data_IF_700652499926
#
_entry.id   IF_700652499926
#
_cell.length_a   1.000
_cell.length_b   1.000
_cell.length_c   1.000
_cell.angle_alpha   90.00
_cell.angle_beta   90.00
_cell.angle_gamma   90.00
#
_symmetry.space_group_name_H-M   'P 1'
#
loop_
_entity.id
_entity.type
_entity.pdbx_description
1 polymer ?
#
# COMPACT_ATOMS: atom_id res chain seq x y z
N UNK A 1 -27.67 -20.93 -13.31
CA UNK A 1 -27.59 -20.52 -11.96
C UNK A 1 -26.67 -19.80 -11.58
N UNK A 2 -27.36 -18.87 -11.19
CA UNK A 2 -26.64 -17.59 -10.18
C UNK A 2 -26.15 -17.72 -8.67
N UNK A 3 -24.96 -17.98 -8.24
CA UNK A 3 -24.61 -18.32 -6.96
C UNK A 3 -25.30 -17.10 -6.72
N UNK A 4 -25.95 -16.49 -5.42
CA UNK A 4 -26.65 -15.26 -4.85
C UNK A 4 -25.47 -15.53 -3.47
N UNK A 5 -24.26 -14.77 -3.77
CA UNK A 5 -23.45 -13.88 -2.99
C UNK A 5 -24.19 -13.49 -2.04
N UNK A 6 -24.44 -13.98 -0.54
CA UNK A 6 -25.38 -13.69 0.46
C UNK A 6 -24.23 -12.99 1.38
N UNK A 7 -23.69 -12.64 1.18
CA UNK A 7 -22.59 -11.42 2.20
C UNK A 7 -23.67 -10.45 2.63
N UNK A 8 -23.96 -10.16 3.69
CA UNK A 8 -24.58 -9.14 4.45
C UNK A 8 -24.06 -8.09 4.19
N UNK A 9 -25.23 -7.27 3.90
CA UNK A 9 -25.02 -5.50 3.28
C UNK A 9 -23.98 -5.17 3.88
N UNK A 10 -23.80 -5.02 5.53
CA UNK A 10 -22.66 -4.38 6.59
C UNK A 10 -21.45 -5.31 6.60
N UNK A 11 -20.94 -6.15 6.08
CA UNK A 11 -20.00 -7.22 6.33
C UNK A 11 -19.03 -6.65 5.76
N UNK A 12 -17.80 -6.32 6.42
CA UNK A 12 -17.10 -5.80 5.69
C UNK A 12 -15.58 -6.35 4.13
N UNK A 13 -15.65 -5.65 3.42
CA UNK A 13 -15.46 -6.77 2.08
C UNK A 13 -13.66 -6.98 2.15
N UNK A 14 -12.95 -6.25 3.17
CA UNK A 14 -11.59 -6.63 3.52
C UNK A 14 -11.04 -7.79 4.17
N UNK A 15 -10.24 -8.57 3.62
CA UNK A 15 -9.78 -10.01 3.33
C UNK A 15 -8.08 -9.69 4.45
N UNK A 16 -7.71 -10.24 5.68
CA UNK A 16 -6.63 -10.38 5.95
C UNK A 16 -5.49 -11.26 4.91
N UNK A 17 -4.32 -10.23 4.85
CA UNK A 17 -2.98 -10.88 4.19
C UNK A 17 -2.65 -12.32 4.93
N UNK A 18 -2.05 -12.94 4.54
CA UNK A 18 -1.62 -14.44 4.77
C UNK A 18 -0.21 -14.38 4.97
N UNK A 19 0.56 -13.07 4.72
CA UNK A 19 1.66 -12.68 4.36
C UNK A 19 2.54 -11.91 5.82
N UNK A 20 1.54 -10.42 5.41
CA UNK A 20 2.05 -9.27 6.81
C UNK A 20 1.00 -9.37 7.58
N UNK A 21 0.93 -9.46 9.13
CA UNK A 21 -0.13 -9.19 9.70
C UNK A 21 -0.69 -7.82 9.43
N UNK A 22 -2.16 -8.05 10.02
CA UNK A 22 -2.88 -6.29 10.07
C UNK A 22 -2.98 -5.96 8.12
N UNK A 23 -2.19 -6.37 7.44
CA UNK A 23 -2.15 -5.79 5.65
C UNK A 23 -3.81 -6.63 5.51
N UNK A 24 -4.27 -6.09 5.04
CA UNK A 24 -5.83 -6.11 4.34
C UNK A 24 -5.87 -6.11 2.69
N UNK A 25 -6.89 -6.76 1.91
CA UNK A 25 -6.73 -6.56 0.88
C UNK A 25 -8.53 -6.37 0.88
N UNK A 26 -9.31 -5.56 -0.22
CA UNK A 26 -10.37 -5.47 -0.70
C UNK A 26 -10.66 -5.67 -1.72
N UNK A 27 -11.24 -6.57 -2.22
CA UNK A 27 -11.69 -6.47 -3.25
C UNK A 27 -13.35 -5.97 -3.95
N UNK A 28 -12.65 -5.02 -4.79
CA UNK A 28 -13.79 -3.70 -5.17
C UNK A 28 -14.76 -3.87 -6.25
N UNK A 29 -16.09 -4.53 -5.38
CA UNK A 29 -17.49 -4.20 -6.81
C UNK A 29 -17.46 -3.25 -7.82
N UNK A 30 -17.25 -3.73 -9.02
CA UNK A 30 -17.58 -3.05 -10.34
C UNK A 30 -18.91 -2.83 -10.30
N UNK A 31 -20.33 -2.14 -10.46
CA UNK A 31 -21.16 -2.35 -10.83
C UNK A 31 -21.71 -1.67 -12.35
N UNK A 32 -21.07 -1.93 -12.97
CA UNK A 32 -21.86 -1.42 -15.07
C UNK A 32 -22.77 -1.85 -15.66
N UNK A 33 -22.87 -0.46 -16.33
CA UNK A 33 -24.01 -0.04 -17.24
C UNK A 33 -23.41 0.36 -18.65
N UNK A 34 -24.37 0.76 -19.56
CA UNK A 34 -24.14 1.18 -20.73
C UNK A 34 -23.58 2.76 -20.88
N UNK A 35 -23.18 2.90 -19.57
CA UNK A 35 -23.06 4.56 -19.33
C UNK A 35 -21.45 4.23 -18.81
N UNK A 36 -21.05 3.27 -18.30
CA UNK A 36 -19.93 2.86 -17.79
C UNK A 36 -19.61 2.12 -16.50
N UNK A 37 -19.03 1.75 -15.46
CA UNK A 37 -18.91 1.40 -14.30
C UNK A 37 -19.06 2.65 -12.83
N UNK A 38 -19.72 1.59 -11.50
CA UNK A 38 -19.44 2.89 -10.65
C UNK A 38 -19.08 1.74 -9.90
N UNK A 39 -18.57 2.03 -8.46
CA UNK A 39 -17.62 1.57 -7.30
C UNK A 39 -17.50 2.62 -6.15
N UNK A 40 -17.90 2.08 -5.57
CA UNK A 40 -17.61 1.86 -3.55
C UNK A 40 -15.82 1.79 -3.68
N UNK A 41 -15.00 2.59 -3.68
CA UNK A 41 -13.37 2.56 -3.67
C UNK A 41 -13.33 2.74 -2.39
N UNK A 42 -13.99 3.27 -1.02
CA UNK A 42 -13.19 3.14 0.25
C UNK A 42 -14.10 3.23 1.27
N UNK A 43 -14.71 2.29 2.47
CA UNK A 43 -15.32 2.82 3.48
C UNK A 43 -14.86 2.69 4.94
N UNK A 44 -15.05 3.44 5.54
CA UNK A 44 -14.50 3.50 7.15
C UNK A 44 -14.62 2.66 7.93
N UNK A 45 -16.00 1.91 7.77
CA UNK A 45 -16.43 0.97 8.32
C UNK A 45 -15.62 -0.65 7.51
N UNK A 46 -14.85 -0.35 6.79
CA UNK A 46 -14.37 -1.55 6.41
C UNK A 46 -13.03 -1.73 7.33
N UNK A 47 -12.61 -0.84 8.16
CA UNK A 47 -11.63 -0.70 8.47
C UNK A 47 -11.68 -0.51 10.61
N UNK A 48 -12.50 -1.12 11.17
CA UNK A 48 -13.02 -0.81 12.12
C UNK A 48 -12.00 -0.75 13.48
N UNK A 49 -10.97 -1.15 12.97
CA UNK A 49 -9.68 -0.82 13.40
C UNK A 49 -9.05 0.06 13.91
N UNK A 50 -9.15 1.17 13.03
CA UNK A 50 -8.74 2.20 13.12
C UNK A 50 -9.61 3.24 13.40
N UNK A 51 -9.10 4.83 14.13
CA UNK A 51 -9.73 6.25 14.09
C UNK A 51 -9.19 6.62 12.71
N UNK A 52 -10.62 6.94 12.41
CA UNK A 52 -11.07 7.88 11.29
C UNK A 52 -11.06 9.57 11.71
N UNK A 53 -10.48 9.68 12.80
CA UNK A 53 -10.96 11.27 13.19
C UNK A 53 -10.43 12.65 12.25
N UNK A 54 -9.16 11.76 12.12
CA UNK A 54 -8.32 12.71 11.38
C UNK A 54 -8.86 11.90 9.86
N UNK A 55 -8.71 12.29 8.53
CA UNK A 55 -8.79 11.85 7.24
C UNK A 55 -8.72 13.31 6.48
N UNK A 56 -7.42 12.14 5.48
CA UNK A 56 -7.35 12.96 4.32
C UNK A 56 -6.69 12.03 3.21
N UNK A 57 -6.95 12.71 1.74
CA UNK A 57 -7.37 11.85 0.36
C UNK A 57 -6.56 12.35 0.05
N UNK A 58 -5.17 11.22 -0.76
CA UNK A 58 -4.27 12.30 -1.57
C UNK A 58 -4.28 11.70 -3.14
N UNK A 59 -3.74 11.90 -3.82
CA UNK A 59 -3.91 11.38 -5.38
C UNK A 59 -2.30 11.62 -5.66
N UNK A 60 -1.73 10.64 -6.22
CA UNK A 60 0.18 10.42 -6.63
C UNK A 60 -0.53 10.22 -8.57
N UNK A 61 0.28 10.91 -9.44
CA UNK A 61 0.20 10.54 -10.56
C UNK A 61 1.70 10.20 -10.75
N UNK A 62 2.30 9.01 -11.68
CA UNK A 62 3.04 8.28 -12.11
C UNK A 62 3.47 8.22 -13.29
N UNK A 63 4.60 8.15 -13.94
CA UNK A 63 4.70 7.45 -15.23
C UNK A 63 5.25 6.41 -15.19
N UNK A 64 5.17 5.48 -15.70
CA UNK A 64 5.77 4.16 -15.74
C UNK A 64 7.42 4.16 -15.37
N UNK A 65 8.11 3.30 -14.34
CA UNK A 65 9.21 3.25 -14.83
C UNK A 65 9.44 3.94 -13.34
N UNK A 66 8.24 4.73 -12.87
CA UNK A 66 8.81 5.23 -11.39
C UNK A 66 8.56 4.45 -10.12
N UNK A 67 9.38 4.58 -9.42
CA UNK A 67 9.09 3.73 -7.93
C UNK A 67 8.99 4.87 -6.75
N UNK A 68 8.53 4.37 -5.95
CA UNK A 68 8.21 5.62 -4.76
C UNK A 68 8.16 4.60 -3.71
N UNK A 69 9.03 4.36 -2.37
CA UNK A 69 9.35 4.23 -1.09
C UNK A 69 10.50 3.47 -0.94
N UNK A 70 10.65 2.67 -0.41
CA UNK A 70 9.66 1.69 0.82
C UNK A 70 9.69 3.09 2.04
N UNK A 71 8.58 3.26 2.49
CA UNK A 71 8.14 4.47 3.62
C UNK A 71 7.31 3.79 4.50
N UNK A 72 7.97 4.10 5.60
CA UNK A 72 7.02 3.36 7.00
C UNK A 72 6.52 4.47 7.88
N UNK A 73 5.42 4.40 8.35
CA UNK A 73 5.22 5.65 9.59
C UNK A 73 4.84 5.41 10.57
N UNK A 74 5.22 5.92 12.16
CA UNK A 74 4.59 5.55 13.08
C UNK A 74 3.40 5.84 13.55
N UNK A 75 2.06 6.46 13.18
CA UNK A 75 0.97 6.87 13.36
C UNK A 75 0.02 7.04 12.28
N UNK A 76 0.55 6.93 11.32
CA UNK A 76 -0.06 6.92 10.02
C UNK A 76 -0.64 5.33 9.37
N UNK A 77 -1.77 5.11 8.87
CA UNK A 77 -1.92 3.95 8.13
C UNK A 77 -2.98 4.53 7.09
N UNK A 78 -2.20 3.37 6.03
CA UNK A 78 -2.39 3.75 4.61
C UNK A 78 -3.24 2.58 3.76
N UNK A 79 -4.58 3.61 3.04
CA UNK A 79 -5.58 2.69 2.08
C UNK A 79 -5.07 3.14 0.67
N UNK A 80 -4.48 2.19 -0.56
CA UNK A 80 -4.74 2.36 -1.46
C UNK A 80 -5.50 1.57 -2.11
N UNK A 81 -5.83 2.74 -3.45
CA UNK A 81 -6.08 2.22 -4.59
C UNK A 81 -5.83 2.78 -5.97
N UNK A 82 -5.91 2.19 -7.08
CA UNK A 82 -5.36 2.17 -8.36
C UNK A 82 -6.76 2.70 -9.32
N UNK A 83 -7.31 3.42 -9.39
CA UNK A 83 -8.23 3.78 -10.31
C UNK A 83 -7.57 3.84 -12.03
N UNK A 84 -6.15 3.97 -12.28
CA UNK A 84 -5.55 4.13 -13.46
C UNK A 84 -4.50 3.38 -13.41
N UNK A 85 -4.23 2.73 -14.80
CA UNK A 85 -2.66 2.13 -14.89
C UNK A 85 -2.81 0.64 -14.16
N UNK A 86 -1.52 0.36 -13.66
CA UNK A 86 -0.70 -0.53 -12.90
C UNK A 86 -0.06 -0.29 -12.20
N UNK A 87 0.44 -0.32 -10.92
CA UNK A 87 1.49 -0.95 -10.13
C UNK A 87 1.65 -1.83 -9.72
N UNK A 88 2.99 -2.39 -9.12
CA UNK A 88 3.35 -3.46 -8.20
C UNK A 88 4.08 -2.89 -6.85
N UNK A 89 2.71 -3.01 -5.72
CA UNK A 89 2.71 -2.98 -4.59
C UNK A 89 3.98 -3.44 -4.03
N UNK A 90 4.64 -3.23 -3.10
CA UNK A 90 5.65 -4.52 -2.38
C UNK A 90 5.71 -3.66 -0.50
N UNK A 91 5.34 -4.30 0.13
CA UNK A 91 5.37 -4.26 1.97
C UNK A 91 6.15 -4.73 2.46
N UNK A 92 6.71 -4.54 3.09
CA UNK A 92 7.94 -4.94 4.54
C UNK A 92 7.18 -5.19 5.75
N UNK A 93 7.05 -5.96 6.45
CA UNK A 93 6.95 -5.91 7.95
C UNK A 93 8.04 -5.81 8.39
N UNK A 94 8.25 -3.99 9.17
CA UNK A 94 9.44 -3.80 10.21
C UNK A 94 9.40 -3.70 11.56
N UNK A 95 8.25 -3.96 11.99
CA UNK A 95 7.75 -4.21 13.63
C UNK A 95 8.44 -5.58 13.91
N UNK A 96 9.40 -5.10 15.37
CA UNK A 96 10.43 -6.15 15.70
C UNK A 96 9.26 -7.25 16.37
N UNK A 97 8.04 -6.92 16.90
CA UNK A 97 7.14 -7.53 17.87
C UNK A 97 6.27 -8.01 16.72
N UNK A 98 6.14 -7.92 15.64
CA UNK A 98 4.75 -8.48 15.11
C UNK A 98 5.26 -10.24 14.47
N UNK A 99 4.07 -10.96 14.70
CA UNK A 99 4.15 -12.49 14.37
C UNK A 99 5.32 -12.66 12.94
N UNK A 100 5.04 -11.39 11.58
CA UNK A 100 5.30 -11.56 10.15
C UNK A 100 6.66 -10.79 10.80
N UNK A 101 7.19 -10.40 11.64
CA UNK A 101 8.61 -9.65 11.12
C UNK A 101 9.30 -9.69 9.78
N UNK A 102 9.57 -8.86 9.35
CA UNK A 102 10.77 -9.23 7.86
C UNK A 102 10.04 -9.74 7.06
N UNK A 103 8.69 -10.48 7.25
CA UNK A 103 8.17 -10.76 5.84
C UNK A 103 7.90 -9.84 4.76
N UNK A 104 7.75 -10.09 3.87
CA UNK A 104 8.06 -8.82 2.40
C UNK A 104 6.51 -9.90 1.58
N UNK A 105 5.80 -8.81 1.38
CA UNK A 105 4.43 -9.41 0.27
C UNK A 105 4.75 -7.99 -0.65
N UNK A 106 4.17 -8.77 -2.24
CA UNK A 106 4.26 -7.85 -3.18
C UNK A 106 2.98 -8.38 -3.96
N UNK A 107 2.04 -7.39 -4.42
CA UNK A 107 0.98 -7.33 -5.06
C UNK A 107 0.98 -6.24 -5.98
N UNK A 108 0.13 -7.13 -6.98
CA UNK A 108 -0.41 -5.98 -8.65
C UNK A 108 -1.63 -5.29 -8.37
N UNK A 109 -1.60 -3.51 -8.32
CA UNK A 109 -3.10 -3.29 -7.80
C UNK A 109 -3.05 -2.30 -9.55
N UNK A 110 -4.16 -2.50 -9.79
CA UNK A 110 -4.80 -1.49 -10.80
C UNK A 110 -5.96 -1.49 -11.20
N UNK A 111 -6.38 -0.70 -12.47
CA UNK A 111 -7.79 -0.70 -12.77
C UNK A 111 -8.38 -2.10 -13.53
N UNK A 112 -7.92 -2.60 -13.83
CA UNK A 112 -7.74 -4.29 -14.45
C UNK A 112 -8.97 -4.98 -12.79
N UNK A 113 -7.88 -5.48 -12.23
CA UNK A 113 -7.92 -5.85 -10.57
C UNK A 113 -9.30 -5.60 -9.60
N UNK A 114 -8.84 -4.15 -9.20
CA UNK A 114 -9.98 -2.88 -8.83
C UNK A 114 -9.60 -3.93 -7.10
N UNK A 115 -8.27 -4.03 -6.55
CA UNK A 115 -8.08 -4.28 -5.67
C UNK A 115 -7.60 -2.71 -4.61
N UNK A 116 -7.97 -2.80 -3.16
CA UNK A 116 -7.80 -1.72 -2.30
C UNK A 116 -7.04 -2.34 -1.21
N UNK A 117 -5.91 -1.80 -0.95
CA UNK A 117 -4.92 -2.40 -0.45
C UNK A 117 -4.79 -1.70 0.99
N UNK A 118 -5.04 -1.99 2.34
CA UNK A 118 -4.94 -1.83 3.49
C UNK A 118 -3.50 -1.88 4.46
N UNK A 119 -2.73 -0.69 4.89
CA UNK A 119 -1.66 -0.90 5.13
C UNK A 119 -1.46 -0.32 6.78
N UNK A 120 -1.03 -1.28 7.51
CA UNK A 120 -1.02 -1.16 9.18
C UNK A 120 0.38 -0.15 9.08
N UNK A 121 0.27 0.64 10.31
CA UNK A 121 1.17 1.34 10.63
C UNK A 121 2.52 0.06 11.12
N UNK A 122 3.63 0.63 10.47
CA UNK A 122 5.16 0.55 10.62
C UNK A 122 5.51 -0.93 9.68
N UNK A 123 3.84 -0.64 8.77
CA UNK A 123 4.58 -1.95 7.40
C UNK A 123 5.03 -1.02 6.40
N UNK A 124 6.46 -0.88 6.25
CA UNK A 124 7.46 -0.10 4.91
C UNK A 124 6.45 -0.59 4.23
N UNK A 125 6.12 0.57 2.82
CA UNK A 125 5.63 -0.03 1.49
C UNK A 125 6.06 1.24 0.65
N UNK A 126 5.86 0.35 -0.58
CA UNK A 126 5.96 1.43 -1.80
C UNK A 126 5.36 0.44 -3.40
N UNK A 127 5.92 1.48 -4.26
CA UNK A 127 5.61 1.00 -5.52
C UNK A 127 6.16 0.99 -6.50
N UNK A 128 6.03 0.22 -7.72
CA UNK A 128 6.50 0.43 -8.55
C UNK A 128 5.42 0.54 -9.91
N UNK A 129 5.77 1.86 -10.67
CA UNK A 129 4.63 1.63 -11.55
C UNK A 129 4.82 1.20 -12.72
N UNK A 130 4.39 -0.10 -13.32
CA UNK A 130 4.16 -0.44 -14.55
C UNK A 130 3.96 -0.21 -15.29
N UNK A 131 3.09 0.85 -15.53
CA UNK A 131 2.36 1.73 -16.90
C UNK A 131 2.43 2.80 -16.17
N UNK A 132 1.75 3.93 -16.70
CA UNK A 132 1.66 5.43 -16.68
C UNK A 132 0.45 4.89 -15.79
N UNK A 133 -0.18 5.76 -14.34
CA UNK A 133 -0.94 4.94 -13.34
C UNK A 133 -1.26 6.56 -12.36
N UNK A 134 -2.61 5.99 -11.48
CA UNK A 134 -2.72 6.85 -10.70
C UNK A 134 -3.04 6.25 -9.64
N UNK A 135 -2.46 6.51 -8.54
CA UNK A 135 -2.82 6.11 -7.20
C UNK A 135 -3.64 6.66 -6.45
N UNK A 136 -4.61 6.58 -5.61
CA UNK A 136 -5.29 7.45 -4.39
C UNK A 136 -5.18 6.79 -3.29
N UNK A 137 -4.46 7.48 -2.36
CA UNK A 137 -4.58 6.95 -1.07
C UNK A 137 -5.32 7.99 -0.05
N UNK A 138 -5.66 7.13 0.96
CA UNK A 138 -6.21 7.63 1.99
C UNK A 138 -5.72 7.30 3.63
N UNK A 139 -5.44 8.05 4.55
CA UNK A 139 -4.63 7.91 5.63
C UNK A 139 -5.68 8.36 6.64
N UNK A 140 -5.31 8.11 7.92
CA UNK A 140 -6.38 8.75 9.21
C UNK A 140 -4.91 9.68 10.48
N UNK A 141 -4.53 10.17 9.25
CA UNK A 141 -3.61 11.47 9.64
C UNK A 141 -3.50 12.72 8.80
N UNK A 142 -3.04 13.84 8.84
CA UNK A 142 -2.69 14.50 7.89
C UNK A 142 -1.39 14.93 8.26
N UNK A 143 -1.08 15.40 7.22
CA UNK A 143 0.39 15.68 6.43
C UNK A 143 1.09 16.78 7.55
N UNK A 144 2.32 16.84 8.18
CA UNK A 144 2.67 17.79 9.03
C UNK A 144 4.00 18.20 8.36
N UNK A 145 5.13 17.79 9.42
CA UNK A 145 6.34 18.75 9.37
C UNK A 145 7.27 17.18 8.43
N UNK A 146 6.54 16.17 8.07
CA UNK A 146 6.86 14.68 7.87
C UNK A 146 7.90 13.81 9.05
N UNK A 147 7.79 14.55 9.76
CA UNK A 147 8.49 13.89 11.27
C UNK A 147 7.91 12.21 11.67
N UNK A 148 6.57 12.13 10.94
CA UNK A 148 6.01 10.74 11.02
C UNK A 148 6.22 9.53 9.92
N UNK A 149 7.05 10.30 9.15
CA UNK A 149 7.55 9.34 8.05
C UNK A 149 9.28 8.88 7.95
N UNK A 150 9.15 7.83 7.41
CA UNK A 150 10.76 7.43 7.69
C UNK A 150 10.57 6.64 6.12
N UNK A 151 12.28 6.17 5.36
CA UNK A 151 11.90 5.56 4.44
C UNK A 151 13.46 4.66 5.25
N UNK A 152 13.37 3.00 4.32
CA UNK A 152 14.35 2.16 4.32
C UNK A 152 14.58 1.98 2.35
N UNK A 153 15.83 1.74 2.31
CA UNK A 153 16.28 0.91 0.82
C UNK A 153 15.70 0.91 0.39
N UNK A 154 15.13 0.87 -0.85
CA UNK A 154 13.73 0.07 -2.09
C UNK A 154 14.33 -1.26 -2.27
N UNK A 155 16.18 -1.07 -2.68
CA UNK A 155 16.78 -2.52 -3.03
C UNK A 155 17.58 -2.90 -2.34
N UNK A 156 17.31 -2.84 -1.33
CA UNK A 156 18.21 -3.87 0.39
C UNK A 156 17.96 -5.25 -0.22
N UNK A 157 19.07 -5.85 -0.37
CA UNK A 157 19.01 -7.46 -0.50
C UNK A 157 18.09 -8.14 0.79
N UNK A 158 18.91 -7.30 2.27
CA UNK A 158 18.35 -8.05 3.13
C UNK A 158 16.75 -7.89 3.39
N UNK A 159 15.85 -7.06 2.62
CA UNK A 159 14.18 -7.13 2.58
C UNK A 159 13.76 -8.02 1.51
N UNK A 160 14.23 -8.33 0.76
CA UNK A 160 14.31 -9.45 -0.34
C UNK A 160 13.16 -9.25 -1.14
N UNK A 161 12.39 -7.50 -1.64
CA UNK A 161 11.72 -7.30 -2.24
C UNK A 161 11.83 -7.40 -3.79
N UNK A 162 10.91 -8.17 -4.49
CA UNK A 162 11.05 -8.26 -6.06
C UNK A 162 10.15 -7.34 -6.74
N UNK A 163 10.69 -5.98 -6.70
CA UNK A 163 10.17 -5.47 -8.36
C UNK A 163 9.88 -5.73 -9.56
N UNK A 164 10.48 -6.86 -10.11
CA UNK A 164 10.04 -7.70 -11.40
C UNK A 164 11.52 -6.52 -12.12
N UNK A 165 12.06 -6.19 -11.85
CA UNK A 165 13.30 -5.58 -12.35
C UNK A 165 14.38 -6.58 -13.25
N UNK A 166 13.73 -6.94 -14.43
CA UNK A 166 14.56 -8.24 -14.55
C UNK A 166 15.84 -7.25 -15.22
N UNK A 167 16.86 -6.97 -14.67
CA UNK A 167 18.31 -6.05 -14.89
C UNK A 167 18.07 -5.12 -16.43
N UNK A 168 16.91 -4.40 -16.46
CA UNK A 168 16.35 -3.25 -17.34
C UNK A 168 16.87 -1.82 -17.09
N UNK A 169 16.19 -0.99 -17.34
CA UNK A 169 16.72 0.35 -16.75
C UNK A 169 16.17 0.36 -15.43
N UNK A 170 16.76 1.15 -14.42
CA UNK A 170 16.84 1.32 -13.43
C UNK A 170 15.33 2.31 -12.90
N UNK A 171 14.95 2.40 -11.94
CA UNK A 171 13.67 2.76 -11.67
C UNK A 171 13.85 4.36 -11.55
N UNK A 172 12.70 5.12 -11.81
CA UNK A 172 12.76 6.47 -11.28
C UNK A 172 12.79 6.85 -9.95
N UNK A 173 13.38 7.35 -9.42
CA UNK A 173 13.33 7.54 -7.81
C UNK A 173 12.94 9.18 -7.54
N UNK A 174 12.87 9.71 -6.34
CA UNK A 174 13.00 10.80 -6.09
C UNK A 174 15.01 10.84 -5.06
N UNK A 175 14.83 12.08 -5.43
CA UNK A 175 16.50 12.24 -4.55
C UNK A 175 16.39 11.95 -2.76
N UNK A 176 15.10 11.83 -2.44
CA UNK A 176 15.08 11.25 -0.89
C UNK A 176 14.91 9.93 -0.99
N UNK A 177 14.17 9.27 -1.59
CA UNK A 177 13.75 7.24 -1.55
C UNK A 177 15.01 6.83 -2.12
N UNK A 178 16.71 7.38 -3.11
CA UNK A 178 18.00 6.95 -3.17
C UNK A 178 18.54 7.34 -1.70
N UNK A 179 18.43 7.91 -1.11
CA UNK A 179 19.34 8.35 0.16
C UNK A 179 18.67 7.46 1.48
N UNK A 180 17.24 6.72 0.91
CA UNK A 180 16.90 6.67 2.24
C UNK A 180 18.38 5.12 2.71
N UNK A 181 18.51 5.03 4.15
CA UNK A 181 19.33 3.97 4.52
C UNK A 181 18.89 2.60 4.51
N UNK A 182 20.19 1.84 4.39
CA UNK A 182 19.69 0.04 4.35
C UNK A 182 19.15 -0.14 5.66
N UNK A 183 18.55 -1.49 6.00
CA UNK A 183 17.71 -1.73 6.97
C UNK A 183 18.47 -1.61 7.83
N UNK A 184 19.78 -2.59 8.03
CA UNK A 184 21.13 -2.98 8.36
C UNK A 184 21.66 -1.44 9.40
N UNK A 185 21.49 -0.44 8.73
CA UNK A 185 21.87 1.24 9.20
C UNK A 185 20.86 2.07 10.10
N UNK A 186 19.43 1.52 10.32
CA UNK A 186 18.46 2.15 10.86
C UNK A 186 18.54 1.49 12.41
N UNK A 187 18.83 2.70 13.16
CA UNK A 187 18.56 2.33 14.56
C UNK A 187 17.47 2.00 15.30
N UNK A 188 17.45 0.89 16.16
CA UNK A 188 16.37 -0.17 16.25
C UNK A 188 15.10 0.65 17.05
N UNK A 189 15.73 2.53 18.15
CA UNK A 189 14.69 3.46 18.42
C UNK A 189 13.83 3.68 17.10
N UNK A 190 14.22 4.03 15.73
CA UNK A 190 13.68 4.49 14.64
C UNK A 190 13.03 3.29 14.09
N UNK A 191 12.72 2.25 14.80
CA UNK A 191 11.98 1.32 13.79
C UNK A 191 10.49 0.69 14.67
N UNK A 192 9.92 0.91 13.56
CA UNK A 192 8.55 0.81 14.11
C UNK A 192 7.81 -0.29 15.59
N UNK A 193 7.07 0.21 16.24
CA UNK A 193 6.61 -0.81 18.06
C UNK A 193 5.26 -1.62 17.18
#
# INVERSE_FOLDING_TARGET
MSSSDSTPPNASPARPSEQIDGVLTVAIRAFGDERGRFMETFRKEWFPQVSWDKFQSNRSDSQAGVLRGLHYHFHQVDYWYVPRGTVRAAMVDLRPNSPTFRATQVIELGDENNIGLFIPIGVAHGFYAITDCTLTYIVNNYYGDGSDERGVAWDDPALGVNWGLDGGTPPILSQRDLQNRRYADIPADELPR
#
